data_IF_957909321094
#
_entry.id   IF_957909321094
#
_cell.length_a   1.000
_cell.length_b   1.000
_cell.length_c   1.000
_cell.angle_alpha   90.00
_cell.angle_beta   90.00
_cell.angle_gamma   90.00
#
_symmetry.space_group_name_H-M   'P 1'
#
loop_
_entity.id
_entity.type
_entity.pdbx_description
1 polymer ?
#
# COMPACT_ATOMS: atom_id res chain seq x y z
N UNK A 1 -28.93 2.04 1.66
CA UNK A 1 -28.07 2.62 0.11
C UNK A 1 -26.67 2.79 0.30
N UNK A 2 -25.24 2.24 -0.03
CA UNK A 2 -23.96 2.00 0.07
C UNK A 2 -24.08 3.08 -0.71
N UNK A 3 -23.73 4.23 -0.45
CA UNK A 3 -23.10 5.84 -0.79
C UNK A 3 -21.29 5.31 -1.52
N UNK A 4 -21.02 4.98 -2.12
CA UNK A 4 -19.61 4.83 -2.91
C UNK A 4 -19.21 5.58 -2.22
N UNK A 5 -18.37 5.98 -1.05
CA UNK A 5 -17.51 6.91 -0.71
C UNK A 5 -16.68 7.82 -1.93
N UNK A 6 -16.07 7.40 -2.78
CA UNK A 6 -15.89 7.92 -3.60
C UNK A 6 -16.54 8.00 -4.81
N UNK A 7 -16.50 8.94 -6.14
CA UNK A 7 -17.01 8.75 -7.40
C UNK A 7 -16.42 7.98 -7.81
N UNK A 8 -17.32 7.09 -8.94
CA UNK A 8 -17.08 6.24 -9.32
C UNK A 8 -16.20 6.10 -10.46
N UNK A 9 -16.01 7.58 -11.32
CA UNK A 9 -14.83 8.07 -12.16
C UNK A 9 -13.54 8.12 -12.08
N UNK A 10 -12.97 8.25 -10.24
CA UNK A 10 -11.59 8.18 -10.00
C UNK A 10 -11.41 6.97 -9.81
N UNK A 11 -12.43 6.00 -9.39
CA UNK A 11 -12.10 4.29 -8.98
C UNK A 11 -12.12 3.40 -10.23
N UNK A 12 -13.13 3.59 -10.93
CA UNK A 12 -12.91 2.75 -12.56
C UNK A 12 -12.51 3.38 -13.59
N UNK A 13 -11.96 2.10 -14.15
CA UNK A 13 -11.38 2.15 -15.73
C UNK A 13 -12.90 2.81 -16.46
N UNK A 14 -13.64 1.95 -16.52
CA UNK A 14 -15.10 2.42 -17.57
C UNK A 14 -16.00 2.45 -16.29
N UNK A 15 -16.66 3.91 -15.39
CA UNK A 15 -16.80 4.31 -14.90
C UNK A 15 -18.48 3.67 -14.83
N UNK A 16 -19.24 3.61 -16.85
CA UNK A 16 -20.46 3.27 -16.86
C UNK A 16 -21.01 2.21 -16.89
N UNK A 17 -20.28 0.95 -16.95
CA UNK A 17 -19.69 -0.64 -17.01
C UNK A 17 -19.25 -0.78 -15.89
N UNK A 18 -18.91 0.28 -14.65
CA UNK A 18 -18.15 -0.11 -13.54
C UNK A 18 -17.20 -1.50 -13.78
N UNK A 19 -16.23 -1.53 -14.92
CA UNK A 19 -15.04 -2.33 -14.78
C UNK A 19 -13.63 -1.69 -14.54
N UNK A 20 -12.85 -2.36 -14.44
CA UNK A 20 -11.48 -1.90 -13.90
C UNK A 20 -11.52 -1.25 -12.43
N UNK A 21 -12.19 -1.69 -11.59
CA UNK A 21 -11.92 -1.29 -10.13
C UNK A 21 -10.62 -1.20 -9.72
N UNK A 22 -10.18 -0.02 -9.13
CA UNK A 22 -8.88 0.30 -8.73
C UNK A 22 -7.43 0.37 -10.16
N UNK A 23 -7.90 0.80 -11.27
CA UNK A 23 -7.24 0.48 -12.59
C UNK A 23 -7.16 1.67 -12.91
N UNK A 24 -7.78 2.88 -13.02
CA UNK A 24 -7.67 3.53 -13.76
C UNK A 24 -6.37 4.59 -14.08
N UNK A 25 -6.19 4.53 -15.39
CA UNK A 25 -4.80 5.02 -15.34
C UNK A 25 -3.61 5.91 -14.77
N UNK A 26 -4.36 7.19 -14.03
CA UNK A 26 -4.09 8.56 -13.58
C UNK A 26 -3.55 7.98 -12.40
N UNK A 27 -4.18 6.67 -11.98
CA UNK A 27 -3.85 6.55 -10.51
C UNK A 27 -2.20 5.62 -11.02
N UNK A 28 -1.94 4.51 -11.80
CA UNK A 28 -0.79 3.93 -11.52
C UNK A 28 -0.09 5.30 -12.08
N UNK A 29 -0.30 6.66 -12.65
CA UNK A 29 0.91 7.58 -13.23
C UNK A 29 1.26 8.28 -11.76
N UNK A 30 0.00 8.71 -11.29
CA UNK A 30 0.39 9.46 -9.84
C UNK A 30 1.10 8.39 -8.89
N UNK A 31 0.89 6.70 -9.01
CA UNK A 31 1.96 6.14 -8.06
C UNK A 31 3.39 6.62 -8.72
N UNK A 32 3.38 5.92 -9.84
CA UNK A 32 4.88 6.06 -10.31
C UNK A 32 5.36 6.85 -10.40
N UNK A 33 5.13 8.90 -10.14
CA UNK A 33 5.92 9.87 -10.10
C UNK A 33 5.90 9.53 -8.52
N UNK A 34 5.19 8.95 -7.22
CA UNK A 34 5.25 9.21 -6.04
C UNK A 34 6.30 8.48 -5.49
N UNK A 35 6.05 6.83 -6.15
CA UNK A 35 7.02 5.92 -5.72
C UNK A 35 7.69 4.87 -6.33
N UNK A 36 7.54 4.87 -7.85
CA UNK A 36 8.48 4.03 -8.82
C UNK A 36 9.24 4.94 -10.19
N UNK A 37 9.41 6.77 -9.55
CA UNK A 37 9.74 7.35 -10.53
C UNK A 37 11.61 6.78 -10.71
N UNK A 38 12.59 6.36 -10.51
CA UNK A 38 13.62 6.01 -9.96
C UNK A 38 13.66 4.93 -9.30
N UNK A 39 15.19 4.20 -9.69
CA UNK A 39 15.75 2.82 -9.53
C UNK A 39 15.68 2.70 -7.74
N UNK A 40 16.05 3.83 -7.45
CA UNK A 40 16.22 4.12 -5.95
C UNK A 40 15.01 4.41 -4.66
N UNK A 41 13.94 4.10 -5.97
CA UNK A 41 12.49 4.40 -5.03
C UNK A 41 11.96 3.50 -4.22
N UNK A 42 11.12 3.57 -3.12
CA UNK A 42 10.89 2.68 -2.04
C UNK A 42 9.87 1.31 -3.21
N UNK A 43 9.12 1.78 -3.93
CA UNK A 43 8.21 0.70 -4.62
C UNK A 43 9.23 -0.29 -5.53
N UNK A 44 10.78 0.16 -6.15
CA UNK A 44 11.47 -0.63 -7.12
C UNK A 44 12.70 -1.47 -6.41
N UNK A 45 12.73 -0.38 -4.64
CA UNK A 45 13.92 -1.23 -3.93
C UNK A 45 13.18 -2.32 -3.10
N UNK A 46 12.15 -2.44 -2.47
CA UNK A 46 11.60 -3.17 -1.88
C UNK A 46 10.43 -3.56 -2.08
N UNK A 47 11.00 -4.83 -3.18
CA UNK A 47 9.84 -5.72 -4.78
C UNK A 47 9.28 -6.03 -3.18
N UNK A 48 9.37 -7.68 -2.79
CA UNK A 48 8.92 -7.87 -1.67
C UNK A 48 7.55 -7.53 -1.05
N UNK A 49 7.82 -6.56 -0.67
CA UNK A 49 6.89 -5.41 -0.11
C UNK A 49 5.83 -4.79 -0.63
N UNK A 50 6.64 -5.18 -2.16
CA UNK A 50 5.48 -4.51 -3.59
C UNK A 50 5.21 -5.15 -4.78
N UNK A 51 5.33 -5.77 -4.71
CA UNK A 51 4.67 -6.99 -6.11
C UNK A 51 4.05 -7.91 -4.74
N UNK A 52 2.87 -8.33 -5.17
CA UNK A 52 2.33 -7.56 -5.70
C UNK A 52 1.50 -6.39 -5.18
N UNK A 53 1.44 -5.12 -5.99
CA UNK A 53 0.86 -3.85 -5.46
C UNK A 53 0.41 -3.83 -4.27
N UNK A 54 0.66 -3.48 -2.95
CA UNK A 54 0.14 -3.52 -1.54
C UNK A 54 -1.99 -2.74 -1.74
N UNK A 55 -2.55 -3.46 -1.16
CA UNK A 55 -3.70 -3.07 -0.76
C UNK A 55 -3.58 -1.80 -0.06
N UNK A 56 -3.14 -1.72 0.84
CA UNK A 56 -3.06 -0.70 1.71
C UNK A 56 -2.33 0.68 0.87
N UNK A 57 -1.37 0.69 -0.32
CA UNK A 57 -0.85 1.87 -0.64
C UNK A 57 -2.09 1.83 -2.07
N UNK A 58 -2.52 0.98 -2.76
CA UNK A 58 -3.94 1.68 -3.41
C UNK A 58 -5.07 2.44 -2.62
N UNK A 59 -5.12 1.90 -1.32
CA UNK A 59 -6.45 2.92 -0.30
C UNK A 59 -5.45 3.89 0.01
N UNK A 60 -4.25 4.07 -0.18
CA UNK A 60 -3.49 5.62 0.48
C UNK A 60 -4.14 6.54 -0.87
N UNK A 61 -3.27 5.71 -2.21
CA UNK A 61 -3.42 6.76 -3.03
C UNK A 61 -5.17 7.14 -3.79
N UNK A 62 -6.16 6.50 -3.43
CA UNK A 62 -7.36 6.24 -3.59
C UNK A 62 -7.61 7.85 -2.08
N UNK A 63 -7.56 6.99 -1.49
CA UNK A 63 -7.54 8.62 -0.30
C UNK A 63 -6.99 10.03 -0.95
N UNK A 64 -5.85 10.03 -1.18
CA UNK A 64 -5.16 11.48 -1.61
C UNK A 64 -5.99 11.90 -3.33
N UNK A 65 -6.59 10.92 -4.31
CA UNK A 65 -7.15 10.92 -5.22
C UNK A 65 -8.55 12.17 -4.26
N UNK A 66 -9.22 11.48 -3.42
CA UNK A 66 -9.97 11.78 -2.52
C UNK A 66 -10.11 13.05 -1.91
N UNK A 67 -8.68 13.61 -1.17
CA UNK A 67 -8.54 14.72 -0.71
C UNK A 67 -8.63 15.76 -1.78
N UNK A 68 -7.69 15.48 -2.75
CA UNK A 68 -7.99 16.28 -3.99
C UNK A 68 -8.69 17.01 -5.02
N UNK A 69 -9.87 15.81 -4.85
CA UNK A 69 -11.31 15.98 -5.49
C UNK A 69 -12.30 17.49 -4.37
N UNK A 70 -12.05 17.09 -2.83
CA UNK A 70 -13.06 17.42 -2.02
C UNK A 70 -11.96 18.97 -1.67
N UNK A 71 -10.73 19.38 -2.18
CA UNK A 71 -10.79 20.95 -2.63
C UNK A 71 -10.47 21.46 -3.60
N UNK A 72 -11.33 20.94 -4.39
CA UNK A 72 -12.03 21.60 -5.54
C UNK A 72 -13.78 21.21 -5.51
N UNK A 73 -14.10 20.90 -4.01
CA UNK A 73 -15.89 20.68 -3.76
C UNK A 73 -16.99 21.85 -4.27
N UNK A 74 -16.24 22.83 -4.13
CA UNK A 74 -17.23 24.87 -4.14
C UNK A 74 -17.13 24.99 -5.72
N UNK A 75 -16.13 24.41 -6.86
CA UNK A 75 -16.01 24.96 -7.72
C UNK A 75 -14.68 25.77 -7.76
N UNK A 76 -14.33 26.72 -6.79
CA UNK A 76 -12.76 26.32 -6.71
C UNK A 76 -12.14 25.95 -5.51
N UNK A 77 -10.37 26.21 -6.09
CA UNK A 77 -9.67 25.26 -5.40
C UNK A 77 -9.33 26.67 -4.07
N UNK A 78 -10.18 25.35 -2.99
CA UNK A 78 -10.10 26.06 -1.72
C UNK A 78 -8.84 24.77 -1.29
N UNK A 79 -7.72 25.51 -1.31
CA UNK A 79 -6.43 25.00 -0.06
C UNK A 79 -6.69 24.72 1.30
N UNK A 80 -6.86 23.44 1.29
CA UNK A 80 -7.27 22.78 2.82
C UNK A 80 -6.77 23.25 3.45
N UNK A 81 -6.87 24.25 4.22
CA UNK A 81 -5.91 24.49 5.25
C UNK A 81 -4.88 24.16 6.33
N UNK A 82 -5.60 22.57 6.48
CA UNK A 82 -4.77 21.52 6.93
C UNK A 82 -4.62 20.42 6.25
N UNK A 83 -4.23 20.79 4.97
CA UNK A 83 -3.78 19.92 4.41
C UNK A 83 -4.06 18.59 4.28
N UNK A 84 -3.62 17.86 3.93
CA UNK A 84 -3.48 15.60 4.22
C UNK A 84 -3.41 15.34 5.28
N UNK A 85 -4.45 15.17 6.00
CA UNK A 85 -3.83 14.81 7.54
C UNK A 85 -4.68 13.72 7.76
N UNK A 86 -4.38 12.83 8.54
CA UNK A 86 -4.73 11.54 9.48
C UNK A 86 -6.07 11.69 10.04
N UNK A 87 -5.99 13.07 10.71
CA UNK A 87 -7.89 13.12 11.32
C UNK A 87 -8.67 13.31 10.66
N UNK A 88 -8.26 13.81 9.37
CA UNK A 88 -9.37 14.15 8.74
C UNK A 88 -10.05 13.05 7.46
N UNK A 89 -9.11 12.09 6.94
CA UNK A 89 -9.20 11.19 6.10
C UNK A 89 -8.79 9.46 6.74
N UNK A 90 -8.32 9.47 8.01
CA UNK A 90 -8.56 8.23 8.36
C UNK A 90 -9.06 7.38 7.73
N UNK A 91 -10.50 7.70 8.23
CA UNK A 91 -12.38 6.94 7.95
C UNK A 91 -12.14 6.95 6.53
N UNK A 92 -11.96 7.59 5.87
CA UNK A 92 -11.96 7.26 4.50
C UNK A 92 -10.77 6.71 3.75
N UNK A 93 -9.62 6.52 4.45
CA UNK A 93 -8.68 5.64 4.14
C UNK A 93 -9.27 4.25 4.41
N UNK A 94 -9.77 3.88 5.51
CA UNK A 94 -10.31 2.53 5.98
C UNK A 94 -11.88 2.13 5.20
N UNK A 95 -12.31 3.34 4.80
CA UNK A 95 -13.18 2.71 3.79
C UNK A 95 -12.81 2.48 2.27
N UNK A 96 -11.91 2.93 2.27
CA UNK A 96 -11.30 2.50 0.78
C UNK A 96 -10.82 1.19 0.91
N UNK A 97 -9.74 1.05 2.14
CA UNK A 97 -9.00 -0.21 2.24
C UNK A 97 -10.00 -1.53 2.42
N UNK A 98 -10.98 -1.31 2.62
CA UNK A 98 -12.17 -2.35 3.42
C UNK A 98 -12.79 -2.49 1.82
N UNK A 99 -13.18 -1.74 0.60
CA UNK A 99 -13.75 -1.94 -0.99
C UNK A 99 -12.53 -2.67 -1.34
N UNK A 100 -11.38 -2.43 -1.22
CA UNK A 100 -10.19 -3.16 -2.03
C UNK A 100 -10.16 -4.68 -1.24
N UNK A 101 -10.14 -4.50 -0.27
CA UNK A 101 -10.24 -6.08 0.33
C UNK A 101 -11.80 -6.84 -0.08
N UNK A 102 -12.52 -6.17 -0.19
CA UNK A 102 -13.95 -6.87 -0.65
C UNK A 102 -13.88 -7.50 -1.88
N UNK A 103 -13.06 -6.32 -2.81
CA UNK A 103 -12.87 -6.66 -4.39
C UNK A 103 -12.10 -8.04 -4.26
N UNK A 104 -11.17 -7.68 -3.42
CA UNK A 104 -9.94 -8.99 -3.64
C UNK A 104 -10.65 -10.17 -3.33
N UNK A 105 -11.72 -10.18 -2.24
CA UNK A 105 -12.47 -11.47 -1.65
C UNK A 105 -13.76 -12.03 -2.51
N UNK A 106 -13.85 -11.11 -3.68
CA UNK A 106 -14.29 -11.86 -5.23
C UNK A 106 -13.15 -12.61 -6.15
N UNK A 107 -12.45 -12.76 -5.94
CA UNK A 107 -11.49 -13.36 -6.70
C UNK A 107 -9.84 -13.51 -5.91
N UNK A 108 -9.29 -13.74 -4.95
CA UNK A 108 -7.56 -13.58 -4.48
C UNK A 108 -7.16 -13.98 -5.52
N UNK A 109 -6.66 -15.01 -6.49
CA UNK A 109 -6.05 -15.18 -7.59
C UNK A 109 -5.73 -14.02 -8.59
N UNK A 110 -7.39 -14.07 -8.90
CA UNK A 110 -7.36 -13.08 -10.30
C UNK A 110 -6.75 -11.28 -9.67
N UNK A 111 -7.34 -11.27 -8.19
CA UNK A 111 -7.01 -9.98 -8.31
C UNK A 111 -5.09 -9.99 -7.41
N UNK A 112 -5.00 -10.70 -7.43
CA UNK A 112 -3.09 -10.96 -7.28
C UNK A 112 -2.81 -10.47 -8.42
N UNK A 113 -3.26 -11.26 -9.58
CA UNK A 113 -2.36 -11.15 -10.98
C UNK A 113 -2.64 -9.76 -11.49
N UNK A 114 -3.91 -8.81 -10.83
CA UNK A 114 -4.37 -7.85 -11.42
C UNK A 114 -3.01 -6.79 -10.79
N UNK A 115 -3.04 -7.11 -9.35
CA UNK A 115 -1.71 -5.83 -8.87
C UNK A 115 -0.24 -6.44 -9.33
N UNK A 116 -0.04 -7.62 -9.77
CA UNK A 116 1.10 -7.54 -10.07
C UNK A 116 1.63 -7.38 -11.35
N UNK A 117 0.36 -7.34 -11.97
CA UNK A 117 0.48 -6.59 -13.69
C UNK A 117 0.64 -4.85 -13.52
N UNK A 118 0.23 -4.54 -12.52
CA UNK A 118 -0.16 -3.14 -11.96
C UNK A 118 1.24 -2.85 -11.76
N UNK A 119 2.31 -3.46 -11.22
CA UNK A 119 3.39 -3.79 -10.43
C UNK A 119 4.11 -3.58 -11.76
N UNK A 120 4.45 -4.45 -12.42
CA UNK A 120 4.91 -4.48 -13.83
C UNK A 120 5.27 -3.54 -14.92
N UNK A 121 3.78 -2.39 -14.80
CA UNK A 121 3.54 -1.71 -15.91
C UNK A 121 4.06 -0.61 -14.94
N UNK A 122 4.48 -0.19 -13.47
CA UNK A 122 4.82 1.13 -13.17
C UNK A 122 6.37 1.08 -13.26
N UNK A 123 7.06 0.01 -13.17
CA UNK A 123 8.58 -0.69 -13.63
C UNK A 123 8.54 -0.20 -15.17
N UNK A 124 7.67 -0.62 -15.97
CA UNK A 124 7.82 -0.27 -17.14
C UNK A 124 7.85 0.94 -17.79
N UNK A 125 6.67 1.48 -16.91
CA UNK A 125 6.69 3.11 -17.10
C UNK A 125 7.85 3.81 -17.05
N UNK A 126 8.84 3.50 -16.04
CA UNK A 126 9.57 4.18 -15.60
C UNK A 126 11.07 3.59 -16.32
N UNK A 127 11.55 3.01 -17.80
CA UNK A 127 12.61 2.07 -17.86
C UNK A 127 13.07 1.33 -16.86
N UNK A 128 12.40 0.92 -15.87
CA UNK A 128 13.18 0.77 -14.82
C UNK A 128 13.49 -1.60 -15.09
N UNK A 129 14.88 -1.78 -14.97
CA UNK A 129 14.71 -3.13 -15.16
C UNK A 129 15.27 -3.61 -13.45
N UNK A 130 14.23 -4.07 -13.45
CA UNK A 130 14.49 -4.87 -11.87
C UNK A 130 15.78 -6.08 -11.73
N UNK A 131 16.88 -5.25 -10.91
CA UNK A 131 17.82 -6.26 -9.77
C UNK A 131 17.58 -7.00 -9.33
N UNK A 132 17.25 -8.81 -9.42
CA UNK A 132 17.19 -9.31 -8.22
C UNK A 132 18.23 -9.50 -7.63
N UNK A 133 18.23 -8.80 -6.19
CA UNK A 133 19.39 -8.96 -5.25
C UNK A 133 18.26 -9.72 -4.00
N UNK A 134 19.25 -10.73 -4.16
CA UNK A 134 19.33 -12.08 -2.66
C UNK A 134 19.61 -10.99 -1.63
N UNK A 135 18.94 -10.34 -0.71
CA UNK A 135 19.66 -10.35 0.53
C UNK A 135 20.41 -11.49 1.31
N UNK A 136 21.03 -10.85 1.44
CA UNK A 136 22.35 -11.63 2.48
C UNK A 136 21.97 -11.53 3.53
N UNK A 137 21.37 -12.90 3.84
CA UNK A 137 20.65 -13.34 5.07
C UNK A 137 21.41 -13.43 6.56
N UNK A 138 21.84 -13.45 7.94
CA UNK A 138 22.59 -14.32 8.95
C UNK A 138 23.37 -15.33 8.03
N UNK A 139 24.40 -15.02 8.43
CA UNK A 139 25.65 -15.98 8.46
C UNK A 139 25.30 -17.44 9.11
N UNK A 140 25.89 -18.88 8.71
CA UNK A 140 25.75 -19.80 9.58
C UNK A 140 25.96 -19.13 11.01
N UNK A 141 27.42 -18.69 11.16
CA UNK A 141 27.98 -18.38 12.20
C UNK A 141 27.13 -17.18 13.42
N UNK A 142 26.52 -15.97 12.50
CA UNK A 142 25.85 -15.42 13.24
C UNK A 142 24.34 -15.80 14.09
N UNK A 143 23.75 -17.17 13.07
CA UNK A 143 22.87 -17.72 13.35
C UNK A 143 23.21 -18.58 14.82
N UNK A 144 24.22 -19.52 14.99
CA UNK A 144 24.54 -19.81 15.67
C UNK A 144 24.71 -19.14 16.95
N UNK A 145 25.88 -18.12 17.36
CA UNK A 145 25.82 -17.20 18.04
C UNK A 145 24.37 -16.59 18.47
N UNK A 146 23.58 -16.46 18.15
CA UNK A 146 22.15 -16.12 18.19
C UNK A 146 21.19 -17.05 19.00
N UNK A 147 21.13 -18.37 18.72
CA UNK A 147 20.69 -19.36 19.01
C UNK A 147 20.85 -19.59 20.57
N UNK A 148 22.73 -19.11 20.83
CA UNK A 148 23.57 -19.70 21.90
C UNK A 148 22.82 -18.70 22.79
N UNK A 149 23.13 -17.29 22.26
CA UNK A 149 21.99 -16.11 23.38
C UNK A 149 21.13 -16.59 23.96
N UNK A 150 19.54 -17.18 22.76
CA UNK A 150 18.51 -17.41 23.45
C UNK A 150 18.37 -18.13 24.42
N UNK A 151 19.64 -19.29 24.09
CA UNK A 151 19.66 -20.60 25.54
C UNK A 151 19.95 -20.16 26.49
N UNK A 152 20.32 -18.86 26.79
CA UNK A 152 20.83 -18.28 28.04
C UNK A 152 19.76 -17.73 28.68
N UNK A 153 18.42 -17.01 27.75
CA UNK A 153 17.20 -16.34 28.29
C UNK A 153 16.04 -17.45 28.75
N UNK A 154 15.70 -17.56 30.56
CA UNK A 154 15.04 -18.25 31.08
C UNK A 154 13.13 -17.28 30.36
N UNK A 155 12.45 -18.87 30.10
CA UNK A 155 11.73 -18.55 29.21
C UNK A 155 10.26 -17.92 30.37
N UNK A 156 10.62 -17.85 31.91
CA UNK A 156 9.72 -16.70 32.51
C UNK A 156 10.30 -16.11 33.23
N UNK A 157 9.33 -14.85 33.23
CA UNK A 157 9.92 -13.66 34.26
C UNK A 157 9.27 -14.61 35.51
N UNK A 158 10.23 -14.76 36.54
CA UNK A 158 10.37 -14.61 37.82
C UNK A 158 9.82 -13.56 38.28
N UNK A 159 8.39 -13.22 38.90
CA UNK A 159 7.49 -12.79 39.72
C UNK A 159 8.11 -12.40 40.42
N UNK A 160 9.28 -11.28 41.28
CA UNK A 160 9.69 -11.96 42.39
C UNK A 160 8.59 -11.52 43.63
N UNK A 161 8.09 -12.37 44.11
CA UNK A 161 8.01 -12.38 45.22
C UNK A 161 8.31 -12.46 46.59
N UNK A 162 8.76 -11.49 47.07
CA UNK A 162 9.54 -11.67 48.40
C UNK A 162 9.35 -10.12 48.70
N UNK A 163 8.76 -9.90 49.79
CA UNK A 163 8.99 -11.13 51.07
C UNK A 163 7.87 -10.14 52.47
N UNK A 164 7.24 -10.55 52.76
CA UNK A 164 6.28 -10.61 53.82
C UNK A 164 7.62 -10.14 55.06
#
# INVERSE_FOLDING_TARGET
MLQECTPKRLTYTDPEKRSGYAQATFLLEALQEACFKSKKDIGVVFVDYFNPLPLPLMALLLTMVEFGVDGWSSGQYVAVDSGFSEKDYAAKYAAHLKQLKDWESVSVSKVKKIRSRMYNTLLSMGSIKQDVHEPEGFSEEARRLAEAEMAGIPDSEEEEEDAM
#
